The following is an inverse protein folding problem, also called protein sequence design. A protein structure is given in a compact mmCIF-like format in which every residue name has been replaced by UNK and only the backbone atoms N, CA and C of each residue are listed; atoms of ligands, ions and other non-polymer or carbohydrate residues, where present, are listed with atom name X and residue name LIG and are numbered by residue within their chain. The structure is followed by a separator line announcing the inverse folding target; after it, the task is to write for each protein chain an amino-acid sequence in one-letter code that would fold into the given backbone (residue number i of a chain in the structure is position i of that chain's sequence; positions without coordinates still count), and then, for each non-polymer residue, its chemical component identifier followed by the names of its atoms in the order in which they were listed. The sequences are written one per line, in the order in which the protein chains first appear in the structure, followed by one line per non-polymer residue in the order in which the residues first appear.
data_IF_548826742251
#
_entry.id   IF_548826742251
#
_cell.length_a   1.000
_cell.length_b   1.000
_cell.length_c   1.000
_cell.angle_alpha   90.00
_cell.angle_beta   90.00
_cell.angle_gamma   90.00
#
_symmetry.space_group_name_H-M   'P 1'
#
loop_
_entity.id
_entity.type
_entity.pdbx_description
1 polymer ?
#
# COMPACT_ATOMS: atom_id res chain seq x y z
N UNK A 1 -4.63 7.33 22.58
CA UNK A 1 -5.81 7.93 21.53
C UNK A 1 -6.83 6.89 21.09
N UNK A 2 -8.38 7.73 20.70
CA UNK A 2 -9.19 6.91 19.90
C UNK A 2 -9.77 7.77 19.29
N UNK A 3 -10.19 7.32 18.14
CA UNK A 3 -11.22 8.01 16.98
C UNK A 3 -12.13 6.59 16.26
N UNK A 4 -12.98 7.07 15.42
CA UNK A 4 -13.81 6.48 14.70
C UNK A 4 -13.82 7.12 13.37
N UNK A 5 -13.61 6.46 12.54
CA UNK A 5 -13.90 6.65 11.00
C UNK A 5 -15.17 6.29 10.05
N UNK A 6 -15.89 6.46 9.50
CA UNK A 6 -16.86 6.32 8.67
C UNK A 6 -16.50 5.73 7.55
N UNK A 7 -17.67 4.79 7.14
CA UNK A 7 -17.04 3.91 5.64
C UNK A 7 -17.56 5.19 5.01
N UNK A 8 -16.25 5.45 3.62
CA UNK A 8 -16.40 6.97 3.05
C UNK A 8 -16.19 7.92 3.67
N UNK A 9 -15.71 8.09 4.56
CA UNK A 9 -15.20 9.22 5.48
C UNK A 9 -13.48 9.66 4.78
N UNK A 10 -13.10 11.03 4.43
CA UNK A 10 -11.70 11.09 4.87
C UNK A 10 -11.74 11.75 6.29
N UNK A 11 -10.50 11.10 7.28
CA UNK A 11 -10.13 11.45 8.26
C UNK A 11 -9.19 12.14 8.48
N UNK A 12 -8.73 13.62 8.83
CA UNK A 12 -7.75 14.06 8.94
C UNK A 12 -7.03 14.00 10.89
N UNK A 13 -5.73 13.18 10.62
CA UNK A 13 -4.95 12.98 11.95
C UNK A 13 -4.26 14.65 11.68
N UNK A 14 -4.23 15.91 12.44
CA UNK A 14 -3.55 16.80 12.60
C UNK A 14 -2.61 16.93 13.78
N UNK A 15 -1.24 17.57 13.47
CA UNK A 15 -0.38 17.03 15.12
C UNK A 15 0.99 17.74 14.10
N UNK A 16 2.00 18.06 15.26
CA UNK A 16 3.44 19.02 14.87
C UNK A 16 4.22 17.79 14.60
N UNK A 17 5.37 17.84 14.18
CA UNK A 17 6.09 17.05 13.77
C UNK A 17 6.62 16.51 15.35
N UNK A 18 6.93 14.97 14.69
CA UNK A 18 6.86 14.14 16.40
C UNK A 18 5.58 14.29 17.60
N UNK A 19 4.79 14.17 16.74
CA UNK A 19 3.35 13.99 17.28
C UNK A 19 2.85 12.98 17.44
N UNK A 20 3.21 11.76 16.23
CA UNK A 20 2.76 10.26 16.74
C UNK A 20 2.05 9.67 15.86
N UNK A 21 1.62 10.72 14.40
CA UNK A 21 0.58 10.59 13.58
C UNK A 21 1.19 9.36 12.72
N UNK A 22 2.34 9.16 12.42
CA UNK A 22 2.98 8.45 11.12
C UNK A 22 2.85 7.01 12.23
N UNK A 23 3.76 7.01 13.64
CA UNK A 23 3.34 5.80 14.31
C UNK A 23 1.89 5.45 14.53
N UNK A 24 0.88 6.20 14.60
CA UNK A 24 -0.58 5.83 14.84
C UNK A 24 -1.05 4.91 13.68
N UNK A 25 -0.54 5.69 12.46
CA UNK A 25 -0.81 4.34 11.09
C UNK A 25 -0.25 3.74 10.90
N UNK A 26 1.56 3.75 11.35
CA UNK A 26 2.17 2.14 11.62
C UNK A 26 1.45 1.60 12.43
N UNK A 27 0.96 1.09 13.88
CA UNK A 27 0.29 0.60 14.47
C UNK A 27 -0.86 0.05 14.06
N UNK A 28 -1.50 1.15 13.40
CA UNK A 28 -2.56 0.41 12.61
C UNK A 28 -2.59 -0.47 11.25
N UNK A 29 -1.37 -0.15 10.68
CA UNK A 29 -0.82 -1.21 9.55
C UNK A 29 -0.42 -2.49 9.83
N UNK A 30 0.15 -2.58 11.03
CA UNK A 30 0.61 -3.74 12.01
C UNK A 30 2.40 -3.50 11.66
N UNK A 31 2.78 -2.41 10.85
CA UNK A 31 4.03 -2.38 10.58
C UNK A 31 4.94 -2.39 11.96
N UNK A 32 4.34 -1.66 13.27
CA UNK A 32 4.82 -1.79 14.02
C UNK A 32 4.16 -2.37 15.44
N UNK A 33 4.62 -3.05 16.53
CA UNK A 33 3.91 -3.71 17.16
C UNK A 33 2.96 -2.56 18.74
N UNK A 34 1.89 -3.22 18.36
CA UNK A 34 0.54 -2.34 19.12
C UNK A 34 1.20 -3.28 21.08
N UNK A 35 1.14 -2.36 22.02
CA UNK A 35 1.63 -2.62 23.12
C UNK A 35 0.12 -2.95 23.90
N UNK A 36 -1.35 -1.61 23.00
CA UNK A 36 -2.59 -1.65 24.20
C UNK A 36 -3.36 -1.16 22.74
N UNK A 37 -4.53 -1.30 23.44
CA UNK A 37 -5.68 -0.95 22.30
C UNK A 37 -6.84 -1.57 21.67
N UNK A 38 -7.23 -1.44 21.09
CA UNK A 38 -8.45 -2.11 19.72
C UNK A 38 -8.39 -1.42 18.53
N UNK A 39 -8.69 -2.18 17.35
CA UNK A 39 -8.72 -1.84 15.94
C UNK A 39 -10.09 -2.89 15.79
N UNK A 40 -11.08 -2.07 15.57
CA UNK A 40 -12.38 -2.37 14.74
C UNK A 40 -12.33 -1.79 13.62
N UNK A 41 -12.44 -3.40 12.61
CA UNK A 41 -13.09 -2.45 11.07
C UNK A 41 -14.76 -3.77 10.90
N UNK A 42 -15.67 -2.84 10.60
CA UNK A 42 -17.00 -2.94 10.51
C UNK A 42 -17.64 -3.90 11.41
N UNK A 43 -17.19 -3.15 12.70
CA UNK A 43 -17.76 -3.61 13.79
C UNK A 43 -16.83 -5.30 13.99
N UNK A 44 -15.72 -6.02 13.68
CA UNK A 44 -15.14 -6.94 13.78
C UNK A 44 -13.35 -6.39 14.64
N UNK A 45 -13.40 -7.06 15.71
CA UNK A 45 -12.25 -6.53 16.03
C UNK A 45 -10.76 -7.18 15.78
N UNK A 46 -9.86 -6.71 15.24
CA UNK A 46 -8.56 -6.84 14.60
C UNK A 46 -7.79 -7.38 15.37
N UNK A 47 -7.42 -8.39 15.33
CA UNK A 47 -5.84 -8.80 15.78
C UNK A 47 -4.29 -8.55 14.94
N UNK A 48 -4.44 -7.69 14.39
CA UNK A 48 -3.20 -7.86 13.46
C UNK A 48 -1.54 -7.38 14.13
N UNK A 49 -0.93 -8.29 13.96
CA UNK A 49 0.54 -9.48 14.26
C UNK A 49 1.52 -8.65 13.27
N UNK A 50 0.77 -8.40 12.07
CA UNK A 50 2.14 -7.93 10.81
C UNK A 50 1.45 -7.38 9.48
N UNK A 51 1.79 -6.50 8.95
CA UNK A 51 1.28 -5.95 7.74
C UNK A 51 0.34 -6.73 6.76
N UNK A 52 0.58 -7.94 6.38
CA UNK A 52 0.12 -8.81 5.30
C UNK A 52 -1.13 -9.14 6.55
N UNK A 53 -1.19 -9.38 7.57
CA UNK A 53 -2.64 -9.33 8.29
C UNK A 53 -3.42 -7.72 8.16
N UNK A 54 -3.19 -7.27 7.99
CA UNK A 54 -3.69 -5.58 7.79
C UNK A 54 -4.12 -6.10 6.12
N UNK A 55 -3.13 -5.71 5.35
CA UNK A 55 -3.53 -5.87 3.88
C UNK A 55 -4.08 -7.13 3.81
N UNK A 56 -4.47 -8.13 4.27
CA UNK A 56 -5.60 -9.57 3.82
C UNK A 56 -6.88 -8.69 4.40
N UNK A 57 -7.01 -7.84 5.99
CA UNK A 57 -8.20 -7.40 6.54
C UNK A 57 -8.80 -6.13 5.60
N UNK A 58 -7.79 -5.78 4.17
CA UNK A 58 -8.23 -4.27 3.92
C UNK A 58 -7.89 -3.05 4.12
N UNK A 59 -6.68 -3.57 4.79
CA UNK A 59 -5.93 -1.48 5.46
C UNK A 59 -4.51 -1.64 4.75
N UNK A 60 -4.45 -0.55 3.86
CA UNK A 60 -2.90 -0.19 3.09
C UNK A 60 -2.58 0.61 4.05
N UNK A 61 -1.33 1.68 3.82
CA UNK A 61 -1.02 2.09 4.55
C UNK A 61 -0.08 3.05 2.95
N UNK A 62 -0.05 4.41 2.75
CA UNK A 62 0.66 4.86 1.52
C UNK A 62 1.73 5.59 2.65
N UNK A 63 2.92 5.11 2.81
CA UNK A 63 4.19 5.96 3.09
C UNK A 63 4.40 7.34 2.83
N UNK A 64 4.94 8.31 3.23
CA UNK A 64 5.47 9.36 3.22
C UNK A 64 6.78 9.26 2.68
N UNK A 65 7.24 8.35 3.14
CA UNK A 65 9.15 7.38 2.26
C UNK A 65 8.99 6.75 1.25
N UNK A 66 8.53 7.09 0.41
CA UNK A 66 7.97 5.83 -0.68
C UNK A 66 9.58 5.24 -1.08
N UNK A 67 10.67 5.69 -0.82
CA UNK A 67 12.11 5.45 -1.07
C UNK A 67 12.88 4.59 -0.35
N UNK A 68 11.99 3.91 1.13
CA UNK A 68 12.66 3.30 1.99
C UNK A 68 11.36 2.24 2.56
N UNK A 69 10.32 2.42 2.44
CA UNK A 69 9.12 2.07 3.34
C UNK A 69 8.04 1.77 1.81
N UNK A 70 8.15 2.52 0.94
CA UNK A 70 6.98 2.59 -0.74
C UNK A 70 7.35 1.55 -1.74
N UNK A 71 8.78 1.44 -1.95
CA UNK A 71 9.42 0.87 -3.23
C UNK A 71 10.58 -0.30 -2.98
N UNK A 72 10.88 -1.16 -3.83
CA UNK A 72 12.04 -1.47 -3.50
C UNK A 72 12.57 -0.91 -5.06
N UNK A 73 13.39 0.08 -4.87
CA UNK A 73 14.12 1.11 -6.09
C UNK A 73 14.84 0.26 -6.96
N UNK A 74 15.59 -0.66 -6.67
CA UNK A 74 16.17 -1.52 -7.69
C UNK A 74 15.47 -2.91 -8.70
N UNK A 75 13.97 -2.84 -7.90
CA UNK A 75 13.24 -3.75 -8.75
C UNK A 75 12.35 -2.83 -9.90
N UNK A 76 11.78 -3.43 -10.65
CA UNK A 76 10.67 -3.14 -11.52
C UNK A 76 9.25 -2.52 -11.15
N UNK A 77 8.91 -1.50 -12.38
CA UNK A 77 8.40 -0.88 -11.64
C UNK A 77 7.04 -1.98 -11.51
N UNK A 78 6.77 -2.89 -12.62
CA UNK A 78 5.69 -4.06 -12.59
C UNK A 78 6.33 -4.93 -10.70
N UNK A 79 7.29 -5.55 -10.94
CA UNK A 79 7.50 -6.12 -9.37
C UNK A 79 6.90 -5.28 -8.53
N UNK A 80 7.34 -4.01 -8.29
CA UNK A 80 6.61 -3.17 -6.96
C UNK A 80 5.28 -3.20 -7.01
N UNK A 81 4.67 -3.16 -7.89
CA UNK A 81 3.23 -2.95 -7.95
C UNK A 81 2.55 -4.63 -8.04
N UNK A 82 3.11 -5.67 -8.36
CA UNK A 82 2.66 -7.09 -8.02
C UNK A 82 2.63 -6.90 -6.21
N UNK A 83 3.68 -7.00 -5.53
CA UNK A 83 4.42 -7.14 -4.54
C UNK A 83 3.00 -7.31 -3.12
N UNK A 84 2.31 -6.34 -3.02
CA UNK A 84 0.92 -6.65 -2.36
C UNK A 84 -0.14 -7.17 -2.84
N UNK A 85 0.07 -7.80 -4.23
CA UNK A 85 -1.13 -8.25 -4.65
C UNK A 85 -0.39 -9.41 -5.22
N UNK A 86 0.54 -10.38 -5.11
CA UNK A 86 1.08 -11.61 -5.32
C UNK A 86 -0.15 -12.54 -5.40
N UNK A 87 -1.25 -12.87 -4.37
CA UNK A 87 -2.00 -13.50 -4.46
C UNK A 87 -3.04 -13.59 -5.51
N UNK A 88 -3.23 -12.14 -6.27
CA UNK A 88 -4.30 -12.09 -7.53
C UNK A 88 -3.09 -12.58 -8.72
N UNK A 89 -2.19 -12.73 -8.89
CA UNK A 89 -1.56 -13.15 -9.91
C UNK A 89 -0.48 -14.21 -9.61
N UNK A 90 -0.46 -14.71 -8.72
CA UNK A 90 0.01 -15.78 -8.58
C UNK A 90 -1.07 -17.59 -8.87
N UNK A 91 -0.51 -18.25 -9.90
CA UNK A 91 -1.52 -19.57 -9.91
C UNK A 91 -0.57 -20.63 -10.15
N UNK A 92 -0.43 -21.60 -8.55
CA UNK A 92 0.05 -22.80 -7.85
C UNK A 92 1.86 -22.30 -8.01
N UNK A 93 1.77 -21.13 -7.58
CA UNK A 93 2.83 -20.64 -6.84
C UNK A 93 3.92 -20.16 -7.96
N UNK A 94 3.23 -19.64 -8.71
CA UNK A 94 4.18 -19.14 -10.15
C UNK A 94 3.26 -17.36 -10.93
N UNK A 95 4.03 -16.39 -10.66
CA UNK A 95 3.56 -15.33 -10.85
C UNK A 95 2.98 -14.78 -12.53
N UNK A 96 2.01 -15.22 -13.05
CA UNK A 96 1.38 -14.66 -14.27
C UNK A 96 1.56 -13.39 -14.82
N UNK A 97 2.91 -13.24 -14.68
CA UNK A 97 3.83 -11.83 -15.74
C UNK A 97 2.67 -10.98 -16.40
N UNK A 98 1.94 -11.55 -17.38
CA UNK A 98 1.35 -11.25 -18.53
C UNK A 98 0.20 -10.47 -17.66
N UNK A 99 -0.38 -11.06 -16.92
CA UNK A 99 -1.70 -10.94 -16.20
C UNK A 99 -1.21 -8.72 -15.27
N UNK A 100 0.04 -9.65 -14.57
CA UNK A 100 0.38 -8.34 -13.82
C UNK A 100 0.70 -7.29 -14.61
N UNK A 101 1.33 -7.54 -15.49
CA UNK A 101 1.58 -6.44 -16.54
C UNK A 101 0.08 -5.47 -17.46
N UNK A 102 -0.89 -6.64 -17.55
CA UNK A 102 -2.19 -5.98 -17.91
C UNK A 102 -3.10 -4.62 -17.22
N UNK A 103 -2.70 -5.48 -15.30
CA UNK A 103 -3.25 -4.70 -14.56
C UNK A 103 -2.57 -3.74 -14.73
N UNK A 104 -1.31 -3.97 -14.17
CA UNK A 104 -0.56 -2.14 -14.09
C UNK A 104 -0.45 -1.05 -15.19
N UNK A 105 -0.92 -1.40 -16.74
CA UNK A 105 -1.13 -0.90 -17.71
C UNK A 105 -2.78 -0.13 -17.34
N UNK A 106 -3.48 -0.65 -16.69
CA UNK A 106 -4.99 0.00 -16.50
C UNK A 106 -4.25 1.19 -15.43
N UNK A 107 -3.61 0.63 -14.46
CA UNK A 107 -3.49 2.14 -13.67
C UNK A 107 -2.48 3.06 -14.44
N UNK A 108 -1.17 2.74 -15.12
CA UNK A 108 -0.61 3.48 -15.47
C UNK A 108 -1.71 4.40 -16.52
N UNK A 109 -2.63 3.87 -17.08
CA UNK A 109 -3.33 5.27 -17.91
C UNK A 109 -4.77 5.74 -16.86
N UNK A 110 -4.94 4.90 -16.14
CA UNK A 110 -6.07 6.48 -14.75
C UNK A 110 -4.80 7.24 -14.22
N UNK A 111 -3.33 6.58 -13.40
CA UNK A 111 -3.09 7.77 -13.02
C UNK A 111 -1.98 8.78 -13.77
N UNK A 112 -1.96 8.53 -15.23
CA UNK A 112 -1.06 8.83 -15.76
C UNK A 112 0.04 8.86 -15.56
N UNK A 113 0.59 7.71 -15.53
CA UNK A 113 2.37 7.22 -14.64
C UNK A 113 3.27 7.35 -16.41
N UNK A 114 4.39 8.22 -15.95
CA UNK A 114 5.14 8.59 -17.24
C UNK A 114 6.35 7.58 -17.03
N UNK A 115 6.14 6.42 -17.78
CA UNK A 115 7.46 4.95 -17.19
C UNK A 115 7.42 4.52 -19.03
N UNK A 116 8.96 4.43 -18.99
CA UNK A 116 9.38 3.65 -20.64
C UNK A 116 9.10 2.65 -20.60
N UNK A 117 9.20 1.59 -19.63
CA UNK A 117 8.39 0.25 -19.99
C UNK A 117 7.95 -0.36 -18.43
N UNK A 118 7.24 -0.96 -18.25
CA UNK A 118 7.41 -1.80 -17.05
C UNK A 118 7.84 -2.70 -16.39
N UNK A 119 9.47 -2.73 -17.46
CA UNK A 119 9.84 -3.81 -16.44
C UNK A 119 11.21 -2.69 -16.47
N UNK A 120 11.33 -1.15 -16.27
CA UNK A 120 11.79 -0.83 -15.73
C UNK A 120 12.70 -0.28 -14.18
N UNK A 121 13.19 -0.10 -14.25
CA UNK A 121 13.78 -0.23 -12.30
C UNK A 121 12.91 1.14 -11.75
N UNK A 122 12.10 0.68 -10.52
CA UNK A 122 11.37 1.99 -9.97
C UNK A 122 12.10 2.89 -9.99
N UNK A 123 13.29 3.12 -9.57
CA UNK A 123 14.57 4.25 -8.85
C UNK A 123 14.67 5.00 -10.36
N UNK A 124 14.43 5.08 -11.23
CA UNK A 124 14.54 5.73 -12.51
C UNK A 124 13.36 6.66 -12.75
N UNK A 125 12.59 6.39 -12.19
CA UNK A 125 11.11 7.10 -12.29
C UNK A 125 11.33 8.67 -11.21
N UNK A 126 10.59 9.65 -11.99
CA UNK A 126 10.55 10.67 -11.37
C UNK A 126 9.79 10.58 -9.90
N UNK A 127 10.11 11.17 -8.98
CA UNK A 127 9.75 11.03 -7.41
C UNK A 127 8.19 11.47 -7.53
N UNK A 128 7.23 12.18 -8.31
CA UNK A 128 6.27 11.91 -8.48
C UNK A 128 5.62 10.55 -9.40
N UNK A 129 6.03 9.59 -10.08
CA UNK A 129 5.47 8.89 -10.90
C UNK A 129 5.91 7.65 -9.86
N UNK A 130 7.08 7.58 -9.12
CA UNK A 130 7.39 7.11 -8.20
C UNK A 130 6.14 6.61 -7.00
N UNK A 131 5.55 7.96 -6.79
CA UNK A 131 4.56 8.09 -5.66
C UNK A 131 3.21 7.34 -6.32
N UNK A 132 3.29 8.00 -7.84
CA UNK A 132 1.67 7.04 -8.41
C UNK A 132 1.86 5.61 -8.48
N UNK A 133 3.53 5.14 -8.93
CA UNK A 133 3.46 3.49 -8.75
C UNK A 133 2.38 2.70 -6.93
N UNK A 134 3.75 3.59 -6.17
CA UNK A 134 2.70 3.67 -4.72
C UNK A 134 1.12 3.48 -4.42
N UNK A 135 0.29 4.14 -4.74
CA UNK A 135 -0.74 4.55 -5.10
C UNK A 135 -1.53 3.50 -6.35
N UNK A 136 -1.30 3.23 -7.54
CA UNK A 136 -1.12 2.39 -8.19
C UNK A 136 -1.91 0.55 -7.69
N UNK A 137 -0.11 0.72 -6.82
CA UNK A 137 -0.29 -0.92 -6.05
C UNK A 137 -0.84 -0.80 -5.37
N UNK A 138 -1.77 0.06 -4.35
CA UNK A 138 -2.67 -0.27 -3.11
C UNK A 138 -4.04 -0.13 -3.55
N UNK A 139 -4.42 0.56 -5.05
CA UNK A 139 -5.80 0.90 -5.81
C UNK A 139 -5.64 -1.11 -6.24
N UNK A 140 -5.17 -1.24 -6.70
CA UNK A 140 -4.76 -2.81 -7.35
C UNK A 140 -5.70 -3.54 -6.60
N UNK A 141 -4.70 -3.44 -5.13
CA UNK A 141 -5.30 -4.49 -3.72
C UNK A 141 -7.10 -3.92 -3.29
N UNK A 142 -7.90 -2.83 -4.02
CA UNK A 142 -8.47 -2.48 -3.62
C UNK A 142 -9.45 -2.69 -2.09
N UNK A 143 -8.53 -1.88 -1.44
CA UNK A 143 -8.08 -1.56 -0.61
C UNK A 143 -9.35 -0.60 0.41
N UNK A 144 -10.19 -1.07 1.55
CA UNK A 144 -11.57 -0.50 2.59
C UNK A 144 -10.89 0.75 3.06
N UNK A 145 -9.40 0.76 3.64
CA UNK A 145 -9.14 1.43 4.13
C UNK A 145 -7.34 1.88 4.11
#
# INVERSE_FOLDING_TARGET
MSFSVRRGEIFGIAGLVGAGRTETARLIFGADRREAGIITLDGKTLRLRSTREAVAAGICLLTEDRKTQGLVLGQSVRENFGLPNLDSFAWLGFIDQKREAEALEVHVGKLQIKLSSADQSAGTLSGGNQQKVVLAKWLERNAEV
#
